data_IF_362577738840
#
_entry.id   IF_362577738840
#
_cell.length_a   1.000
_cell.length_b   1.000
_cell.length_c   1.000
_cell.angle_alpha   90.00
_cell.angle_beta   90.00
_cell.angle_gamma   90.00
#
_symmetry.space_group_name_H-M   'P 1'
#
loop_
_entity.id
_entity.type
_entity.pdbx_description
1 polymer ?
#
# COMPACT_ATOMS: atom_id res chain seq x y z
N UNK A 1 11.01 4.85 21.27
CA UNK A 1 9.16 4.32 21.38
C UNK A 1 7.73 5.03 21.06
N UNK A 2 6.84 4.55 21.16
CA UNK A 2 6.02 4.83 20.24
C UNK A 2 4.68 4.14 20.07
N UNK A 3 3.28 4.68 20.23
CA UNK A 3 2.26 3.91 20.66
C UNK A 3 1.68 3.37 19.40
N UNK A 4 1.34 2.13 19.12
CA UNK A 4 0.39 1.21 18.94
C UNK A 4 -1.24 1.49 18.15
N UNK A 5 -1.53 2.30 16.84
CA UNK A 5 -2.43 2.57 16.75
C UNK A 5 -3.86 1.75 16.44
N UNK A 6 -3.15 0.53 16.47
CA UNK A 6 -4.26 -0.36 16.69
C UNK A 6 -4.89 -1.13 18.04
N UNK A 7 -3.71 -1.34 18.97
CA UNK A 7 -4.09 -1.31 20.37
C UNK A 7 -3.71 -0.81 21.49
N UNK A 8 -3.03 0.38 21.40
CA UNK A 8 -3.08 1.84 21.75
C UNK A 8 -2.39 1.51 23.02
N UNK A 9 -1.57 0.11 23.13
CA UNK A 9 -0.43 -0.04 23.85
C UNK A 9 1.40 0.75 23.27
N UNK A 10 1.93 1.35 24.40
CA UNK A 10 3.24 2.27 24.17
C UNK A 10 4.32 0.96 23.79
N UNK A 11 5.01 1.11 22.41
CA UNK A 11 6.18 -0.07 22.36
C UNK A 11 6.98 0.89 23.09
N UNK A 12 8.12 -0.31 23.60
CA UNK A 12 9.35 0.09 24.30
C UNK A 12 10.22 0.77 23.17
N UNK A 13 11.30 0.91 23.74
CA UNK A 13 12.24 1.88 22.81
C UNK A 13 13.10 0.36 22.24
N UNK A 14 13.44 0.20 21.02
CA UNK A 14 14.01 -0.89 19.97
C UNK A 14 12.88 -1.93 19.63
N UNK A 15 11.44 -1.26 20.10
CA UNK A 15 10.67 -2.06 19.03
C UNK A 15 10.85 -1.49 17.67
N UNK A 16 10.29 -1.95 16.86
CA UNK A 16 10.33 -1.90 15.08
C UNK A 16 8.64 -1.65 15.27
N UNK A 17 8.64 -0.40 14.78
CA UNK A 17 7.28 -0.21 13.87
C UNK A 17 7.07 -0.53 13.14
N UNK A 18 5.54 -1.13 12.73
CA UNK A 18 4.86 -1.71 11.09
C UNK A 18 4.15 -0.88 10.35
N UNK A 19 3.81 -0.35 9.19
CA UNK A 19 3.03 0.16 8.52
C UNK A 19 1.80 -0.74 7.94
N UNK A 20 0.67 -0.52 8.62
CA UNK A 20 -0.39 -2.25 7.99
C UNK A 20 -1.59 -1.05 7.29
N UNK A 21 -1.99 -1.41 6.36
CA UNK A 21 -3.19 -1.23 5.78
C UNK A 21 -4.07 -1.27 6.27
N UNK A 22 -4.96 -0.35 6.87
CA UNK A 22 -6.68 -0.71 7.59
C UNK A 22 -7.89 -0.81 6.57
N UNK A 23 -7.35 -0.25 5.51
CA UNK A 23 -8.67 0.65 4.65
C UNK A 23 -7.90 0.72 2.91
N UNK A 24 -8.40 -0.19 1.91
CA UNK A 24 -8.19 -0.13 0.82
C UNK A 24 -9.43 0.72 0.20
N UNK A 25 -9.27 1.61 -0.84
CA UNK A 25 -10.56 2.09 -1.29
C UNK A 25 -10.36 1.81 -3.35
N UNK A 26 -11.90 1.68 -4.29
CA UNK A 26 -11.36 1.29 -5.83
C UNK A 26 -10.74 2.77 -6.13
N UNK A 27 -9.79 2.98 -7.03
CA UNK A 27 -9.89 4.37 -7.81
C UNK A 27 -9.36 3.67 -9.20
N UNK A 28 -10.50 4.98 -9.79
CA UNK A 28 -10.21 4.97 -10.90
C UNK A 28 -9.21 5.97 -11.73
N UNK A 29 -8.19 5.65 -12.67
CA UNK A 29 -7.25 6.63 -13.22
C UNK A 29 -7.38 6.93 -14.73
N UNK A 30 -7.17 8.35 -14.87
CA UNK A 30 -7.38 8.86 -16.40
C UNK A 30 -6.58 8.45 -16.55
N UNK A 31 -6.11 8.26 -18.40
CA UNK A 31 -5.54 8.38 -18.88
C UNK A 31 -4.83 9.58 -19.06
N UNK A 32 -3.07 9.14 -18.92
CA UNK A 32 -2.16 10.48 -19.24
C UNK A 32 -1.57 10.63 -20.49
N UNK A 33 -1.62 11.70 -21.22
CA UNK A 33 -0.11 11.54 -22.45
C UNK A 33 0.94 11.72 -22.01
N UNK A 34 1.98 11.70 -22.48
CA UNK A 34 3.38 11.44 -22.41
C UNK A 34 3.50 11.33 -20.88
N UNK A 35 3.53 10.55 -19.95
CA UNK A 35 3.49 10.24 -18.55
C UNK A 35 4.56 10.02 -18.26
N UNK A 36 5.29 8.61 -19.13
CA UNK A 36 6.68 8.28 -18.96
C UNK A 36 7.96 9.03 -19.79
N UNK A 37 8.72 8.87 -19.24
CA UNK A 37 9.94 9.39 -20.57
C UNK A 37 11.11 9.06 -20.20
N UNK A 38 12.08 8.62 -21.23
CA UNK A 38 13.11 8.15 -21.11
C UNK A 38 14.08 8.78 -22.11
N UNK A 39 15.55 8.82 -22.20
CA UNK A 39 16.50 9.04 -23.24
C UNK A 39 16.97 7.71 -23.91
N UNK A 40 16.43 8.39 -25.10
CA UNK A 40 17.01 7.38 -25.93
C UNK A 40 18.50 7.84 -26.95
N UNK A 41 19.72 7.78 -26.08
CA UNK A 41 21.10 8.80 -26.86
C UNK A 41 20.62 10.18 -26.69
N UNK A 42 20.60 11.39 -27.92
CA UNK A 42 20.23 12.25 -27.73
C UNK A 42 19.08 12.93 -27.27
N UNK A 43 17.86 11.67 -28.04
CA UNK A 43 16.72 12.47 -27.71
C UNK A 43 15.90 12.10 -26.88
N UNK A 44 14.93 12.43 -26.66
CA UNK A 44 13.70 12.54 -25.55
C UNK A 44 12.57 11.55 -26.33
N UNK A 45 12.11 10.02 -25.76
CA UNK A 45 11.22 9.69 -25.94
C UNK A 45 9.96 9.77 -25.00
N UNK A 46 8.93 9.52 -25.06
CA UNK A 46 7.56 9.83 -24.44
C UNK A 46 7.02 8.67 -24.92
N UNK A 47 6.38 8.24 -23.48
CA UNK A 47 4.70 6.86 -24.09
C UNK A 47 4.11 7.78 -22.98
N UNK A 48 2.76 7.45 -23.25
CA UNK A 48 1.33 7.65 -22.75
C UNK A 48 1.46 6.42 -21.66
N UNK A 49 0.49 6.81 -20.71
CA UNK A 49 -0.10 5.91 -19.87
C UNK A 49 -1.29 5.50 -19.72
N UNK A 50 -2.10 4.72 -20.18
CA UNK A 50 -3.50 4.34 -20.78
C UNK A 50 -4.80 4.73 -19.32
N UNK A 51 -3.96 4.53 -18.00
CA UNK A 51 -4.95 4.63 -17.20
C UNK A 51 -5.50 2.84 -16.66
N UNK A 52 -6.21 3.46 -15.81
CA UNK A 52 -6.99 1.92 -15.84
C UNK A 52 -7.90 2.38 -14.31
N UNK A 53 -8.33 0.46 -13.83
CA UNK A 53 -8.76 0.43 -12.18
C UNK A 53 -7.90 0.12 -11.24
N UNK A 54 -8.36 0.50 -10.22
CA UNK A 54 -7.08 -0.66 -9.16
C UNK A 54 -7.50 0.12 -7.49
N UNK A 55 -6.97 -0.39 -6.84
CA UNK A 55 -7.06 0.15 -5.21
C UNK A 55 -5.82 1.11 -4.71
N UNK A 56 -6.61 1.85 -3.97
CA UNK A 56 -5.52 2.58 -2.96
C UNK A 56 -5.88 2.18 -2.03
N UNK A 57 -4.51 2.64 -1.01
CA UNK A 57 -4.48 2.26 0.54
C UNK A 57 -4.72 3.75 0.87
N UNK A 58 -6.59 3.68 1.29
CA UNK A 58 -7.56 5.12 1.97
C UNK A 58 -6.48 5.09 3.72
N UNK A 59 -5.99 4.17 4.39
CA UNK A 59 -5.87 4.50 5.23
C UNK A 59 -4.72 3.37 5.73
N UNK A 60 -3.69 3.82 6.80
CA UNK A 60 -2.44 3.04 7.16
C UNK A 60 -3.08 3.37 8.80
N UNK A 61 -2.02 2.38 9.78
CA UNK A 61 -1.78 2.83 10.89
C UNK A 61 -0.30 2.12 10.98
N UNK A 62 0.42 2.80 12.32
CA UNK A 62 1.65 2.50 12.95
C UNK A 62 0.76 1.12 13.94
N UNK A 63 1.64 0.16 13.95
CA UNK A 63 1.45 -1.27 14.69
C UNK A 63 3.00 -1.54 14.89
N UNK A 64 2.50 -2.58 16.40
CA UNK A 64 3.75 -3.45 16.91
C UNK A 64 3.66 -4.25 16.32
N UNK A 65 4.72 -5.01 16.23
CA UNK A 65 4.86 -6.61 15.85
C UNK A 65 3.74 -7.32 15.79
N UNK A 66 3.03 -7.64 17.02
CA UNK A 66 1.96 -8.50 16.84
C UNK A 66 0.74 -7.98 16.09
N UNK A 67 0.64 -6.91 16.88
CA UNK A 67 -0.79 -6.38 15.84
C UNK A 67 -0.32 -6.24 14.14
N UNK A 68 0.67 -6.20 13.64
CA UNK A 68 1.19 -6.01 11.94
C UNK A 68 0.67 -7.49 11.88
N UNK A 69 1.77 -7.96 12.25
CA UNK A 69 1.59 -10.33 12.28
C UNK A 69 0.00 -10.26 11.56
N UNK A 70 -1.10 -9.94 12.57
CA UNK A 70 -2.56 -10.46 12.74
C UNK A 70 -3.29 -9.82 11.30
N UNK A 71 -2.34 -8.37 11.16
CA UNK A 71 -3.18 -7.95 10.34
C UNK A 71 -2.92 -8.84 8.66
N UNK A 72 -1.36 -8.68 8.67
CA UNK A 72 -1.57 -9.65 7.43
C UNK A 72 -1.80 -10.92 7.27
N UNK A 73 -1.80 -11.29 8.32
CA UNK A 73 -2.41 -12.70 8.56
C UNK A 73 -3.92 -12.56 7.69
N UNK A 74 -4.89 -11.93 8.03
CA UNK A 74 -6.03 -10.81 7.98
C UNK A 74 -6.41 -10.90 6.47
N UNK A 75 -5.41 -9.96 6.05
CA UNK A 75 -5.30 -9.79 4.44
C UNK A 75 -5.19 -10.46 4.00
N UNK A 76 -3.78 -11.47 3.72
CA UNK A 76 -3.27 -12.56 3.26
C UNK A 76 -4.70 -13.84 3.22
N UNK A 77 -5.43 -14.06 4.42
CA UNK A 77 -6.83 -14.64 4.40
C UNK A 77 -7.78 -14.00 3.44
N UNK A 78 -8.21 -12.87 3.45
CA UNK A 78 -9.00 -12.15 2.07
C UNK A 78 -8.53 -12.29 1.04
N UNK A 79 -7.35 -12.23 0.67
CA UNK A 79 -6.71 -11.90 -0.69
C UNK A 79 -7.10 -13.54 -1.05
N UNK A 80 -6.98 -14.58 -0.36
CA UNK A 80 -7.12 -15.82 -0.62
C UNK A 80 -8.34 -16.23 -1.00
N UNK A 81 -9.46 -15.55 -0.24
CA UNK A 81 -10.38 -15.76 -0.38
C UNK A 81 -11.01 -15.43 -1.83
N UNK A 82 -10.63 -14.39 -2.12
CA UNK A 82 -11.13 -13.26 -3.46
C UNK A 82 -10.52 -14.11 -4.52
N UNK A 83 -8.89 -14.49 -4.51
CA UNK A 83 -8.90 -15.43 -5.20
C UNK A 83 -9.34 -16.86 -5.54
N UNK A 84 -10.14 -17.44 -4.55
CA UNK A 84 -10.74 -19.07 -4.56
C UNK A 84 -12.24 -18.85 -5.07
N UNK A 85 -12.26 -18.03 -5.71
CA UNK A 85 -13.79 -17.92 -5.99
C UNK A 85 -14.46 -18.03 -8.04
#
# INVERSE_FOLDING_TARGET
MYRCQICNVVAPPGTPAERVVIETRAAEYPSRPKAQHHRVGRKMKYADDPGGAGYEIAKEAVACPACAAEHRAKAAAAEAAEFGA
#
